data_IF_741434762075
#
_entry.id   IF_741434762075
#
_cell.length_a   1.000
_cell.length_b   1.000
_cell.length_c   1.000
_cell.angle_alpha   90.00
_cell.angle_beta   90.00
_cell.angle_gamma   90.00
#
_symmetry.space_group_name_H-M   'P 1'
#
loop_
_entity.id
_entity.type
_entity.pdbx_description
1 polymer ?
#
# COMPACT_ATOMS: atom_id res chain seq x y z
N UNK A 1 -0.13 1.68 6.68
CA UNK A 1 0.65 1.42 7.99
C UNK A 1 2.34 2.24 7.46
N UNK A 2 2.70 2.57 6.69
CA UNK A 2 3.89 3.48 5.98
C UNK A 2 2.83 4.83 6.27
N UNK A 3 1.98 5.70 6.44
CA UNK A 3 1.58 6.74 6.70
C UNK A 3 2.13 7.31 7.79
N UNK A 4 2.16 6.55 9.13
CA UNK A 4 2.36 7.58 10.25
C UNK A 4 3.86 7.47 10.11
N UNK A 5 4.57 6.45 9.65
CA UNK A 5 6.18 6.74 9.86
C UNK A 5 6.60 7.57 8.59
N UNK A 6 5.99 8.12 7.91
CA UNK A 6 6.34 8.71 6.60
C UNK A 6 5.83 10.33 7.31
N UNK A 7 4.62 10.39 8.11
CA UNK A 7 4.48 11.71 8.94
C UNK A 7 5.73 12.20 9.97
N UNK A 8 6.18 11.26 10.22
CA UNK A 8 6.94 11.42 12.25
C UNK A 8 8.57 11.46 11.26
N UNK A 9 8.92 10.82 10.36
CA UNK A 9 10.28 10.74 9.79
C UNK A 9 11.28 12.13 9.64
N UNK A 10 10.52 12.90 9.79
CA UNK A 10 11.35 14.02 9.60
C UNK A 10 11.45 14.69 11.28
N UNK A 11 10.84 14.52 12.16
CA UNK A 11 11.09 14.91 13.10
C UNK A 11 11.95 14.26 14.06
N UNK A 12 11.45 12.58 13.95
CA UNK A 12 12.21 11.58 14.58
C UNK A 12 12.95 10.98 14.02
N UNK A 13 13.32 10.71 12.74
CA UNK A 13 13.70 9.58 11.82
C UNK A 13 13.03 8.15 12.04
N UNK A 14 12.93 7.39 10.71
CA UNK A 14 12.20 5.77 11.02
C UNK A 14 12.78 5.12 11.86
N UNK A 15 14.41 5.17 12.26
CA UNK A 15 14.63 3.92 13.14
C UNK A 15 13.87 3.91 14.84
N UNK A 16 13.38 4.76 15.29
CA UNK A 16 12.99 5.10 16.48
C UNK A 16 11.56 4.62 16.30
N UNK A 17 10.45 5.06 15.43
CA UNK A 17 9.48 4.97 15.24
C UNK A 17 9.11 3.37 14.74
N UNK A 18 10.43 2.86 13.91
CA UNK A 18 10.44 1.46 14.04
C UNK A 18 10.52 0.49 15.09
N UNK A 19 11.19 1.02 16.36
CA UNK A 19 11.74 0.31 17.07
C UNK A 19 9.79 0.48 18.07
N UNK A 20 9.01 1.46 18.29
CA UNK A 20 8.09 1.29 18.72
C UNK A 20 6.63 0.54 18.37
N UNK A 21 6.82 0.76 17.15
CA UNK A 21 6.10 0.29 16.64
C UNK A 21 6.11 -1.45 16.23
N UNK A 22 7.70 -1.95 16.76
CA UNK A 22 8.00 -3.01 16.73
C UNK A 22 8.07 -4.27 15.05
N UNK A 23 7.96 -2.75 14.20
CA UNK A 23 8.68 -3.18 12.73
C UNK A 23 9.86 -3.34 12.18
N UNK A 24 10.60 -4.22 11.72
CA UNK A 24 11.92 -4.21 11.03
C UNK A 24 12.07 -2.84 9.92
N UNK A 25 13.06 -1.95 10.21
CA UNK A 25 13.14 -0.87 8.86
C UNK A 25 13.30 -1.15 7.79
N UNK A 26 13.82 -2.31 7.58
CA UNK A 26 13.47 -3.14 6.09
C UNK A 26 12.68 -3.48 5.09
N UNK A 27 11.34 -3.55 6.55
CA UNK A 27 9.79 -3.96 5.72
C UNK A 27 9.52 -2.48 5.44
N UNK A 28 9.86 -1.40 6.06
CA UNK A 28 9.32 0.18 5.85
C UNK A 28 9.66 0.58 4.74
N UNK A 29 10.89 0.10 4.12
CA UNK A 29 11.83 0.19 3.07
C UNK A 29 11.22 -0.32 1.47
N UNK A 30 11.09 -1.58 2.04
CA UNK A 30 10.35 -2.69 0.74
C UNK A 30 9.38 -1.96 0.40
N UNK A 31 7.88 -1.65 1.67
CA UNK A 31 7.45 -1.00 1.54
C UNK A 31 7.03 0.30 0.75
N UNK A 32 7.73 1.32 0.79
CA UNK A 32 8.30 2.22 0.30
C UNK A 32 8.67 2.10 -1.46
N UNK A 33 9.76 1.00 -1.99
CA UNK A 33 9.59 0.34 -2.70
C UNK A 33 9.04 0.28 -4.13
N UNK A 34 7.86 -0.73 -3.54
CA UNK A 34 6.42 -1.01 -4.01
C UNK A 34 5.64 -0.16 -4.25
N UNK A 35 5.50 1.06 -3.54
CA UNK A 35 4.69 2.40 -3.26
C UNK A 35 5.07 3.29 -4.77
N UNK A 36 6.86 3.48 -4.93
CA UNK A 36 7.54 4.34 -5.52
C UNK A 36 7.21 3.18 -6.97
N UNK A 37 8.15 2.85 -7.05
CA UNK A 37 7.63 1.86 -8.02
C UNK A 37 6.97 0.47 -7.96
N UNK A 38 5.77 0.80 -8.80
CA UNK A 38 4.57 0.00 -9.13
C UNK A 38 4.83 -1.51 -9.96
N UNK A 39 5.95 -1.55 -10.67
CA UNK A 39 6.45 -2.25 -11.21
C UNK A 39 7.02 -3.46 -10.29
N UNK A 40 7.28 -2.30 -8.93
CA UNK A 40 8.45 -3.57 -8.58
C UNK A 40 7.10 -4.16 -7.43
N UNK A 41 6.41 -4.23 -7.37
CA UNK A 41 4.66 -4.86 -6.71
C UNK A 41 4.96 -6.29 -7.20
N UNK A 42 5.10 -7.10 -6.70
CA UNK A 42 4.79 -8.73 -7.02
C UNK A 42 3.45 -8.73 -7.73
N UNK A 43 3.28 -9.38 -8.96
CA UNK A 43 2.17 -9.58 -9.97
C UNK A 43 0.41 -9.95 -9.31
N UNK A 44 0.64 -10.21 -7.97
CA UNK A 44 -0.73 -10.57 -7.28
C UNK A 44 -1.07 -9.11 -6.63
N UNK A 45 -0.14 -8.20 -6.08
CA UNK A 45 -0.25 -6.96 -5.67
C UNK A 45 -0.75 -6.00 -7.37
N UNK A 46 -0.20 -5.78 -8.32
CA UNK A 46 -0.51 -5.63 -9.64
C UNK A 46 -1.76 -5.69 -10.15
N UNK A 47 -2.09 -7.27 -9.86
CA UNK A 47 -3.78 -7.82 -10.59
C UNK A 47 -4.99 -7.13 -9.50
N UNK A 48 -4.48 -7.50 -8.23
CA UNK A 48 -5.17 -6.40 -6.89
C UNK A 48 -5.58 -4.75 -6.90
N UNK A 49 -4.67 -4.45 -7.82
CA UNK A 49 -4.66 -2.81 -7.99
C UNK A 49 -5.27 -2.70 -9.01
N UNK A 50 -5.23 -3.77 -10.30
CA UNK A 50 -5.93 -3.58 -11.30
C UNK A 50 -7.17 -3.98 -11.06
N UNK A 51 -7.70 -4.71 -10.14
CA UNK A 51 -8.87 -5.02 -9.58
C UNK A 51 -9.48 -3.82 -8.84
N UNK A 52 -8.68 -3.44 -8.08
CA UNK A 52 -9.49 -1.94 -7.19
C UNK A 52 -9.47 -0.59 -8.12
N UNK A 53 -8.70 -0.73 -9.27
CA UNK A 53 -9.30 0.61 -10.16
C UNK A 53 -10.26 -0.06 -10.82
N UNK A 54 -10.77 -1.32 -11.72
CA UNK A 54 -11.82 -1.67 -12.18
C UNK A 54 -13.33 -1.33 -10.94
N UNK A 55 -13.32 -1.55 -9.87
CA UNK A 55 -14.29 -1.51 -8.96
C UNK A 55 -14.57 -0.45 -8.52
N UNK A 56 -13.48 0.56 -8.40
CA UNK A 56 -13.69 1.78 -8.19
C UNK A 56 -14.43 2.98 -9.10
N UNK A 57 -13.86 2.26 -10.59
CA UNK A 57 -14.18 3.19 -11.80
C UNK A 57 -15.47 2.40 -12.69
N UNK A 58 -15.71 1.77 -11.99
CA UNK A 58 -17.04 0.91 -12.31
C UNK A 58 -18.29 1.27 -11.65
N UNK A 59 -19.43 1.96 -12.03
CA UNK A 59 -20.80 2.22 -11.06
C UNK A 59 -20.67 0.88 -10.94
N UNK A 60 -20.76 0.00 -9.76
CA UNK A 60 -21.33 -1.08 -9.44
C UNK A 60 -22.71 -1.57 -10.45
N UNK A 61 -22.26 -2.58 -10.90
CA UNK A 61 -23.26 -3.21 -11.78
C UNK A 61 -24.83 -3.39 -11.02
N UNK A 62 -25.42 -1.95 -11.51
CA UNK A 62 -27.05 -2.33 -10.79
C UNK A 62 -27.35 -4.11 -11.88
N UNK A 63 -27.04 -4.77 -12.27
CA UNK A 63 -27.27 -5.26 -13.96
C UNK A 63 -26.28 -6.92 -13.74
N UNK A 64 -25.62 -7.55 -12.48
CA UNK A 64 -25.02 -9.02 -12.68
C UNK A 64 -25.94 -9.87 -11.53
N UNK A 65 -27.25 -9.54 -11.10
CA UNK A 65 -27.84 -10.07 -10.28
C UNK A 65 -29.43 -9.75 -10.67
N UNK A 66 -30.31 -9.98 -11.92
CA UNK A 66 -30.85 -10.46 -12.26
C UNK A 66 -30.82 -11.63 -12.78
N UNK A 67 -31.19 -12.81 -12.14
CA UNK A 67 -31.88 -13.72 -12.22
C UNK A 67 -33.37 -13.93 -12.31
#
# INVERSE_FOLDING_TARGET
>A
MTQFIKEHREVCGVEPICRVLKIAPSTFYAHLAVENEQDKASDRAKRLEVMRILILTKPYTDKLFRR
#
